data_IF_525422911945
#
_entry.id   IF_525422911945
#
_cell.length_a   1.000
_cell.length_b   1.000
_cell.length_c   1.000
_cell.angle_alpha   90.00
_cell.angle_beta   90.00
_cell.angle_gamma   90.00
#
_symmetry.space_group_name_H-M   'P 1'
#
loop_
_entity.id
_entity.type
_entity.pdbx_description
1 polymer ?
#
# COMPACT_ATOMS: atom_id res chain seq x y z
N UNK A 1 -42.34 2.70 -14.11
CA UNK A 1 -40.88 2.52 -14.75
C UNK A 1 -39.64 3.87 -15.31
N UNK A 2 -39.28 3.71 -13.95
CA UNK A 2 -38.04 4.40 -13.86
C UNK A 2 -37.04 3.94 -13.74
N UNK A 3 -35.55 3.86 -14.77
CA UNK A 3 -34.32 3.49 -14.72
C UNK A 3 -33.88 4.82 -14.35
N UNK A 4 -33.19 4.18 -13.05
CA UNK A 4 -31.99 5.27 -12.61
C UNK A 4 -31.09 5.01 -12.54
N UNK A 5 -30.17 5.76 -13.55
CA UNK A 5 -28.84 5.91 -14.27
C UNK A 5 -27.72 5.67 -13.54
N UNK A 6 -27.24 4.52 -13.27
CA UNK A 6 -25.86 4.18 -12.17
C UNK A 6 -25.17 5.88 -12.23
N UNK A 7 -24.91 6.50 -11.90
CA UNK A 7 -23.87 7.47 -11.79
C UNK A 7 -22.23 7.08 -10.98
N UNK A 8 -21.54 7.12 -11.54
CA UNK A 8 -20.35 6.43 -10.39
C UNK A 8 -20.31 7.59 -9.42
N UNK A 9 -20.51 6.64 -8.63
CA UNK A 9 -20.43 7.80 -7.03
C UNK A 9 -19.01 8.63 -6.90
N UNK A 10 -18.92 9.44 -7.15
CA UNK A 10 -17.40 10.15 -7.07
C UNK A 10 -16.78 9.76 -5.96
N UNK A 11 -15.83 9.69 -5.91
CA UNK A 11 -14.58 10.18 -4.76
C UNK A 11 -15.21 10.06 -3.40
N UNK A 12 -14.69 8.54 -2.46
CA UNK A 12 -15.25 8.68 -1.00
C UNK A 12 -14.52 10.12 -0.80
N UNK A 13 -15.28 11.00 0.00
CA UNK A 13 -15.12 11.88 0.54
C UNK A 13 -14.50 11.72 2.27
N UNK A 14 -12.94 11.59 2.35
CA UNK A 14 -12.53 11.09 3.50
C UNK A 14 -13.56 12.16 4.35
N UNK A 15 -14.11 12.16 4.87
CA UNK A 15 -14.33 12.60 6.75
C UNK A 15 -13.29 13.15 7.34
N UNK A 16 -12.67 13.71 6.98
CA UNK A 16 -10.94 13.75 7.97
C UNK A 16 -11.65 14.15 9.20
N UNK A 17 -11.28 13.36 10.28
CA UNK A 17 -11.75 14.11 11.63
C UNK A 17 -11.40 15.36 11.97
N UNK A 18 -12.07 16.42 11.94
CA UNK A 18 -11.70 17.52 12.71
C UNK A 18 -10.64 17.38 13.75
N UNK A 19 -9.33 17.43 13.11
CA UNK A 19 -7.97 17.34 14.47
C UNK A 19 -7.70 18.93 14.42
N UNK A 20 -8.00 19.30 16.08
CA UNK A 20 -7.14 21.35 16.38
C UNK A 20 -5.78 21.17 15.47
N UNK A 21 -5.66 22.28 15.28
CA UNK A 21 -4.09 22.92 14.84
C UNK A 21 -2.91 22.10 15.68
N UNK A 22 -2.96 22.76 17.27
CA UNK A 22 -2.12 22.06 17.66
C UNK A 22 -1.91 20.42 18.11
N UNK A 23 -2.82 19.67 17.29
CA UNK A 23 -2.90 18.74 17.56
C UNK A 23 -2.63 17.23 16.38
N UNK A 24 -2.40 18.22 15.19
CA UNK A 24 -2.14 17.86 14.19
C UNK A 24 -0.33 17.07 14.06
N UNK A 25 0.56 17.74 14.41
CA UNK A 25 1.59 17.05 15.24
C UNK A 25 1.18 15.35 15.85
N UNK A 26 0.81 15.80 16.66
CA UNK A 26 0.64 14.56 17.73
C UNK A 26 -0.21 13.24 17.12
N UNK A 27 -1.34 13.85 16.26
CA UNK A 27 -1.98 12.37 15.32
C UNK A 27 -1.57 11.96 14.37
N UNK A 28 -0.33 12.79 13.78
CA UNK A 28 0.19 12.16 12.79
C UNK A 28 1.46 11.35 13.16
N UNK A 29 1.47 11.24 14.29
CA UNK A 29 2.51 9.90 15.36
C UNK A 29 2.27 8.96 15.53
N UNK A 30 0.67 9.47 16.05
CA UNK A 30 0.25 8.35 17.06
C UNK A 30 -0.98 7.28 16.43
N UNK A 31 -1.11 7.76 14.78
CA UNK A 31 -1.38 6.54 14.20
C UNK A 31 -3.09 6.42 13.82
N UNK A 32 -3.37 7.27 13.28
CA UNK A 32 -5.35 7.28 13.02
C UNK A 32 -5.23 8.07 10.86
N UNK A 33 -4.07 8.31 10.95
CA UNK A 33 -3.29 8.85 9.53
C UNK A 33 -3.80 7.64 7.89
N UNK A 34 -4.29 8.26 6.99
CA UNK A 34 -4.27 7.34 5.91
C UNK A 34 -2.73 6.55 5.84
N UNK A 35 -2.83 5.75 5.53
CA UNK A 35 -1.58 5.11 5.11
C UNK A 35 -0.40 5.64 4.21
N UNK A 36 0.42 6.46 4.45
CA UNK A 36 1.63 6.53 3.63
C UNK A 36 1.59 6.00 2.54
N UNK A 37 1.34 6.02 1.42
CA UNK A 37 1.88 5.27 -0.06
C UNK A 37 2.98 5.64 -0.01
N UNK A 38 4.38 4.43 0.06
CA UNK A 38 5.51 4.84 0.24
C UNK A 38 5.86 4.90 -1.01
N UNK A 39 6.31 6.37 -1.73
CA UNK A 39 7.03 6.37 -2.88
C UNK A 39 8.28 5.48 -2.76
N UNK A 40 8.70 4.57 -3.94
CA UNK A 40 9.37 3.89 -4.10
C UNK A 40 10.90 4.14 -4.71
N UNK A 41 10.12 5.26 -5.57
CA UNK A 41 10.76 6.22 -6.70
C UNK A 41 12.22 7.07 -5.90
N UNK A 42 11.18 7.69 -4.47
CA UNK A 42 11.87 8.70 -3.57
C UNK A 42 13.16 7.77 -2.67
N UNK A 43 12.93 6.50 -2.46
CA UNK A 43 14.28 5.64 -1.63
C UNK A 43 15.68 5.71 -2.36
N UNK A 44 16.75 5.58 -1.48
CA UNK A 44 18.19 5.85 -1.48
C UNK A 44 17.84 4.19 -2.57
N UNK A 45 19.79 4.19 -3.56
CA UNK A 45 19.15 3.27 -4.59
C UNK A 45 20.10 1.95 -3.54
N UNK A 46 19.81 1.98 -2.51
CA UNK A 46 20.50 0.48 -1.89
C UNK A 46 19.35 0.61 -0.91
N UNK A 47 18.83 0.62 -0.77
CA UNK A 47 16.99 0.60 -0.34
C UNK A 47 16.74 -0.12 -1.25
N UNK A 48 16.68 0.07 -2.84
CA UNK A 48 15.74 -0.51 -3.64
C UNK A 48 16.11 -1.57 -4.04
N UNK A 49 17.83 -1.43 -3.98
CA UNK A 49 18.42 -3.35 -4.75
C UNK A 49 18.15 -4.17 -3.60
N UNK A 50 18.64 -3.68 -2.32
CA UNK A 50 18.01 -4.37 -1.51
C UNK A 50 16.67 -5.11 -1.37
N UNK A 51 16.06 -4.40 -1.60
CA UNK A 51 14.45 -4.65 -1.75
C UNK A 51 14.03 -5.74 -2.69
N UNK A 52 14.11 -5.67 -4.03
CA UNK A 52 14.52 -6.13 -5.19
C UNK A 52 15.11 -7.37 -5.35
N UNK A 53 16.50 -7.19 -4.40
CA UNK A 53 17.17 -8.47 -4.35
C UNK A 53 16.25 -9.68 -3.38
N UNK A 54 15.92 -9.00 -2.44
CA UNK A 54 14.94 -9.89 -1.62
C UNK A 54 13.92 -10.02 -2.29
N UNK A 55 12.86 -9.72 -3.18
CA UNK A 55 11.72 -10.21 -3.96
C UNK A 55 12.60 -11.22 -4.84
N UNK A 56 13.30 -10.66 -5.45
CA UNK A 56 14.07 -11.96 -6.35
C UNK A 56 14.13 -13.65 -5.86
N UNK A 57 15.07 -13.11 -4.71
CA UNK A 57 15.46 -14.37 -3.75
C UNK A 57 13.91 -15.23 -3.25
N UNK A 58 13.04 -14.39 -2.76
CA UNK A 58 11.30 -15.32 -2.17
C UNK A 58 11.12 -15.76 -3.10
N UNK A 59 10.83 -14.95 -4.71
CA UNK A 59 10.04 -15.70 -5.61
C UNK A 59 10.62 -16.44 -6.18
N UNK A 60 11.94 -16.29 -6.50
CA UNK A 60 12.96 -18.04 -6.71
C UNK A 60 12.42 -19.06 -5.48
N UNK A 61 12.61 -18.89 -4.75
CA UNK A 61 12.69 -19.98 -3.77
C UNK A 61 11.31 -20.64 -3.57
N UNK A 62 10.14 -19.85 -3.84
CA UNK A 62 8.70 -19.82 -4.03
C UNK A 62 8.59 -20.76 -5.38
N UNK A 63 9.08 -20.49 -6.39
CA UNK A 63 8.91 -21.25 -8.04
C UNK A 63 9.62 -22.50 -7.45
N UNK A 64 10.68 -22.45 -7.36
CA UNK A 64 11.60 -23.67 -7.12
C UNK A 64 10.63 -25.01 -6.59
N UNK A 65 10.01 -24.02 -4.94
CA UNK A 65 9.04 -24.94 -3.97
C UNK A 65 7.96 -25.87 -5.25
N UNK A 66 7.41 -25.00 -5.84
CA UNK A 66 6.40 -24.99 -6.54
C UNK A 66 6.49 -26.40 -7.51
N UNK A 67 7.82 -26.19 -8.02
CA UNK A 67 8.00 -26.89 -9.14
C UNK A 67 8.37 -28.19 -9.36
N UNK A 68 8.95 -28.15 -7.55
CA UNK A 68 10.02 -29.54 -6.75
C UNK A 68 8.17 -30.39 -6.35
N UNK A 69 6.95 -29.48 -6.16
CA UNK A 69 5.68 -30.02 -5.95
C UNK A 69 5.00 -31.05 -6.65
N UNK A 70 5.34 -30.46 -8.39
CA UNK A 70 5.02 -31.10 -9.28
C UNK A 70 5.68 -32.11 -9.55
N UNK A 71 6.84 -32.01 -9.39
CA UNK A 71 7.44 -33.27 -9.59
C UNK A 71 7.48 -34.74 -8.83
N UNK A 72 6.64 -34.59 -7.96
CA UNK A 72 6.41 -35.25 -6.70
C UNK A 72 5.39 -35.94 -7.18
#
# INVERSE_FOLDING_TARGET
MHIHETEPQRAIAEEKPYVPPDLEEIARIEGAGPMKQADWGSMPAWVRRFGIGVFVATAGMAAIGLISSWLR
#
